data_IF_269621153620
#
_entry.id   IF_269621153620
#
_cell.length_a   1.000
_cell.length_b   1.000
_cell.length_c   1.000
_cell.angle_alpha   90.00
_cell.angle_beta   90.00
_cell.angle_gamma   90.00
#
_symmetry.space_group_name_H-M   'P 1'
#
loop_
_entity.id
_entity.type
_entity.pdbx_description
1 polymer ?
#
# COMPACT_ATOMS: atom_id res chain seq x y z
N UNK A 1 -25.08 11.27 22.63
CA UNK A 1 -24.95 10.91 21.26
C UNK A 1 -23.60 12.08 21.05
N UNK A 2 -22.91 11.01 20.61
CA UNK A 2 -21.20 12.14 19.86
C UNK A 2 -22.18 12.81 18.82
N UNK A 3 -21.87 14.21 18.68
CA UNK A 3 -21.89 14.60 17.52
C UNK A 3 -21.51 14.38 16.22
N UNK A 4 -22.11 13.98 15.14
CA UNK A 4 -21.92 13.98 13.90
C UNK A 4 -21.01 15.12 13.45
N UNK A 5 -19.95 15.55 13.60
CA UNK A 5 -19.29 15.90 13.14
C UNK A 5 -19.63 15.94 11.23
N UNK A 6 -20.17 17.71 10.84
CA UNK A 6 -20.38 17.70 9.58
C UNK A 6 -19.14 17.59 8.45
N UNK A 7 -19.61 16.42 8.01
CA UNK A 7 -17.92 16.48 7.21
C UNK A 7 -18.46 17.54 6.12
N UNK A 8 -17.50 18.74 6.55
CA UNK A 8 -17.15 19.51 5.63
C UNK A 8 -17.00 19.08 4.02
N UNK A 9 -18.61 19.37 3.52
CA UNK A 9 -18.77 19.32 2.10
C UNK A 9 -17.32 19.44 0.87
N UNK A 10 -16.53 18.40 0.50
CA UNK A 10 -15.54 18.65 -0.42
C UNK A 10 -15.75 19.10 -1.11
N UNK A 11 -15.36 20.57 -1.82
CA UNK A 11 -15.69 20.83 -3.16
C UNK A 11 -14.63 19.89 -4.36
N UNK A 12 -14.84 18.94 -4.73
CA UNK A 12 -13.72 17.98 -5.54
C UNK A 12 -13.51 19.27 -6.90
N UNK A 13 -14.35 19.96 -7.28
CA UNK A 13 -13.96 21.14 -8.41
C UNK A 13 -12.90 22.03 -7.93
N UNK A 14 -12.41 22.23 -6.82
CA UNK A 14 -11.65 23.14 -6.16
C UNK A 14 -10.03 22.79 -6.80
N UNK A 15 -9.40 23.84 -7.40
CA UNK A 15 -8.26 23.79 -8.04
C UNK A 15 -7.03 23.37 -7.16
N UNK A 16 -7.19 23.46 -5.44
CA UNK A 16 -6.25 22.70 -4.14
C UNK A 16 -6.67 21.57 -4.00
N UNK A 17 -7.94 21.15 -4.18
CA UNK A 17 -8.08 19.76 -4.28
C UNK A 17 -7.68 18.49 -5.71
N UNK A 18 -7.79 19.14 -6.80
CA UNK A 18 -7.43 18.89 -8.22
C UNK A 18 -5.90 18.45 -8.21
N UNK A 19 -5.33 19.74 -7.38
CA UNK A 19 -3.98 19.72 -7.55
C UNK A 19 -3.59 18.33 -6.33
N UNK A 20 -3.74 18.62 -5.03
CA UNK A 20 -3.53 17.73 -4.25
C UNK A 20 -3.82 15.60 -5.18
N UNK A 21 -5.02 15.98 -5.68
CA UNK A 21 -5.15 15.30 -5.86
C UNK A 21 -4.18 14.48 -7.09
N UNK A 22 -3.88 15.11 -7.92
CA UNK A 22 -2.87 14.76 -8.70
C UNK A 22 -2.00 13.91 -8.57
N UNK A 23 -1.51 14.27 -7.37
CA UNK A 23 -0.13 13.56 -6.51
C UNK A 23 -0.26 12.08 -5.97
N UNK A 24 -1.96 12.11 -5.10
CA UNK A 24 -2.17 10.90 -4.70
C UNK A 24 -3.05 10.10 -5.98
N UNK A 25 -3.50 10.64 -6.57
CA UNK A 25 -4.03 9.63 -7.83
C UNK A 25 -2.57 9.64 -8.38
N UNK A 26 -1.93 9.42 -8.85
CA UNK A 26 -0.57 9.28 -9.17
C UNK A 26 0.20 8.28 -8.52
N UNK A 27 0.57 8.70 -7.15
CA UNK A 27 0.79 7.24 -6.18
C UNK A 27 -0.17 6.06 -6.51
N UNK A 28 -0.99 6.33 -6.64
CA UNK A 28 -1.90 4.49 -6.54
C UNK A 28 -1.65 4.65 -7.82
N UNK A 29 -1.88 4.80 -9.14
CA UNK A 29 -1.50 4.56 -10.30
C UNK A 29 -0.19 3.81 -10.06
N UNK A 30 0.75 4.50 -9.49
CA UNK A 30 2.33 3.55 -9.99
C UNK A 30 2.35 2.74 -8.97
N UNK A 31 1.33 2.51 -7.58
CA UNK A 31 1.93 1.83 -6.52
C UNK A 31 0.94 0.67 -7.46
N UNK A 32 0.48 0.61 -7.91
CA UNK A 32 -0.74 -0.16 -8.65
C UNK A 32 0.44 -0.82 -10.24
N UNK A 33 0.90 -0.21 -11.06
CA UNK A 33 1.68 -0.78 -11.80
C UNK A 33 3.08 -1.33 -11.18
N UNK A 34 3.75 -0.73 -10.14
CA UNK A 34 4.99 -1.49 -9.45
C UNK A 34 4.44 -2.63 -8.93
N UNK A 35 3.21 -3.10 -8.38
CA UNK A 35 2.78 -4.13 -7.56
C UNK A 35 2.66 -5.04 -8.72
N UNK A 36 1.64 -5.01 -9.94
CA UNK A 36 1.74 -5.81 -11.12
C UNK A 36 3.08 -6.31 -11.34
N UNK A 37 4.49 -5.41 -11.83
CA UNK A 37 5.51 -6.05 -11.85
C UNK A 37 5.72 -6.77 -11.09
N UNK A 38 5.97 -6.15 -9.84
CA UNK A 38 6.28 -6.78 -9.10
C UNK A 38 6.09 -8.04 -8.42
N UNK A 39 4.60 -8.53 -8.54
CA UNK A 39 3.81 -10.15 -8.91
C UNK A 39 4.41 -11.06 -10.32
N UNK A 40 4.82 -9.97 -11.29
CA UNK A 40 5.43 -11.07 -12.66
C UNK A 40 6.80 -11.68 -11.76
N UNK A 41 7.65 -10.44 -11.57
CA UNK A 41 8.58 -10.90 -10.43
C UNK A 41 9.14 -12.01 -9.78
N UNK A 42 7.83 -12.10 -8.58
CA UNK A 42 7.56 -13.10 -7.86
C UNK A 42 7.26 -14.30 -8.53
N UNK A 43 6.50 -14.35 -9.63
CA UNK A 43 6.21 -15.10 -10.31
C UNK A 43 7.59 -16.22 -11.40
N UNK A 44 8.42 -15.25 -11.32
CA UNK A 44 9.56 -16.61 -11.85
C UNK A 44 10.59 -16.47 -10.70
N UNK A 45 10.29 -15.69 -9.36
CA UNK A 45 11.11 -16.50 -8.66
C UNK A 45 9.97 -17.49 -7.31
N UNK A 46 9.13 -17.89 -8.12
CA UNK A 46 8.15 -18.83 -7.18
C UNK A 46 7.50 -19.49 -8.48
N UNK A 47 8.19 -20.39 -9.06
CA UNK A 47 7.38 -21.03 -10.19
C UNK A 47 6.31 -21.98 -10.23
N UNK A 48 6.15 -22.38 -8.92
CA UNK A 48 4.71 -23.30 -8.29
C UNK A 48 4.00 -22.77 -8.59
N UNK A 49 4.15 -21.44 -8.04
CA UNK A 49 2.88 -20.19 -7.27
C UNK A 49 2.63 -19.34 -8.73
N UNK A 50 3.57 -19.24 -10.04
CA UNK A 50 3.38 -18.34 -11.15
C UNK A 50 2.38 -18.38 -11.61
N UNK A 51 1.47 -19.63 -12.05
CA UNK A 51 0.00 -18.99 -12.50
C UNK A 51 -0.93 -17.73 -11.55
N UNK A 52 -0.92 -17.99 -9.97
CA UNK A 52 -1.68 -17.68 -9.35
C UNK A 52 -1.37 -15.79 -8.90
N UNK A 53 0.23 -15.90 -9.19
CA UNK A 53 1.29 -14.02 -8.85
C UNK A 53 0.49 -13.68 -9.93
N UNK A 54 0.72 -14.66 -11.52
CA UNK A 54 0.00 -13.54 -13.03
C UNK A 54 -1.31 -13.30 -12.70
N UNK A 55 -2.15 -14.08 -12.09
CA UNK A 55 -3.56 -13.44 -11.97
C UNK A 55 -3.73 -12.42 -11.02
N UNK A 56 -3.05 -12.07 -9.61
CA UNK A 56 -2.92 -11.17 -8.79
C UNK A 56 -2.17 -10.07 -10.00
N UNK A 57 -0.98 -10.22 -10.62
CA UNK A 57 -0.56 -9.15 -11.10
C UNK A 57 -1.38 -8.51 -12.16
N UNK A 58 -2.42 -9.23 -12.50
CA UNK A 58 -3.89 -9.02 -13.73
C UNK A 58 -4.51 -8.39 -13.26
N UNK A 59 -4.59 -8.27 -11.50
CA UNK A 59 -5.60 -7.93 -10.81
C UNK A 59 -5.16 -6.27 -10.61
N UNK A 60 -3.99 -6.15 -10.54
CA UNK A 60 -3.16 -4.54 -10.17
C UNK A 60 -3.52 -3.55 -11.51
N UNK A 61 -3.24 -4.35 -12.70
CA UNK A 61 -3.46 -4.01 -14.23
C UNK A 61 -5.15 -2.99 -13.82
N UNK A 62 -6.08 -3.72 -13.26
CA UNK A 62 -7.26 -3.84 -13.05
C UNK A 62 -7.76 -2.78 -12.57
N UNK A 63 -6.96 -2.33 -11.50
CA UNK A 63 -7.25 -1.52 -10.12
C UNK A 63 -6.25 -0.22 -11.13
N UNK A 64 -5.63 -0.33 -11.15
CA UNK A 64 -4.65 0.84 -11.96
C UNK A 64 -5.43 1.36 -12.61
N UNK A 65 -6.22 0.79 -13.76
CA UNK A 65 -6.99 1.26 -14.89
C UNK A 65 -8.50 2.37 -14.06
N UNK A 66 -9.23 1.43 -12.94
CA UNK A 66 -10.11 1.83 -12.20
C UNK A 66 -9.75 3.40 -11.73
N UNK A 67 -8.14 3.51 -11.29
CA UNK A 67 -7.57 4.58 -10.63
C UNK A 67 -7.37 5.76 -11.33
N UNK A 68 -7.21 5.10 -12.57
CA UNK A 68 -6.63 6.15 -13.73
C UNK A 68 -8.50 7.08 -14.47
N UNK A 69 -9.21 6.32 -13.85
CA UNK A 69 -10.51 6.60 -14.63
C UNK A 69 -11.31 7.82 -13.17
N UNK A 70 -10.86 7.09 -12.23
CA UNK A 70 -11.00 8.10 -11.20
C UNK A 70 -10.38 9.94 -11.62
N UNK A 71 -9.12 9.74 -11.95
CA UNK A 71 -8.40 11.09 -12.21
C UNK A 71 -8.63 11.78 -13.32
N UNK A 72 -9.75 10.88 -14.21
CA UNK A 72 -10.76 11.47 -15.44
C UNK A 72 -11.69 11.94 -14.70
N UNK A 73 -12.40 11.29 -14.10
CA UNK A 73 -13.70 11.64 -13.51
C UNK A 73 -13.58 13.38 -13.16
N UNK A 74 -12.62 13.92 -12.59
CA UNK A 74 -12.23 14.82 -11.78
C UNK A 74 -11.96 15.97 -12.60
N UNK A 75 -11.41 15.18 -13.98
CA UNK A 75 -10.16 16.25 -15.31
C UNK A 75 -9.27 16.88 -14.37
N UNK A 76 -8.60 15.25 -13.63
CA UNK A 76 -7.00 15.67 -13.51
C UNK A 76 -6.33 15.02 -13.95
N UNK A 77 -5.38 15.44 -14.18
CA UNK A 77 -4.01 14.78 -15.21
C UNK A 77 -2.91 14.29 -13.70
N UNK A 78 -2.88 13.05 -13.66
CA UNK A 78 -1.98 12.24 -12.59
C UNK A 78 -0.21 12.81 -12.60
N UNK A 79 0.37 13.63 -11.81
CA UNK A 79 1.71 13.38 -11.63
C UNK A 79 2.08 12.59 -11.32
N UNK A 80 2.59 11.47 -13.10
CA UNK A 80 3.55 10.56 -12.79
C UNK A 80 4.89 10.77 -12.20
N UNK A 81 5.91 11.93 -12.11
CA UNK A 81 7.13 12.17 -11.71
C UNK A 81 6.91 11.97 -10.27
N UNK A 82 5.86 12.60 -9.68
CA UNK A 82 5.80 12.41 -8.48
C UNK A 82 5.35 10.82 -7.49
N UNK A 83 4.58 10.61 -8.16
CA UNK A 83 4.39 8.74 -7.82
C UNK A 83 5.44 8.02 -8.11
N UNK A 84 6.47 7.84 -9.19
CA UNK A 84 7.03 7.38 -9.65
C UNK A 84 8.31 7.82 -8.13
N UNK A 85 8.48 9.06 -7.67
CA UNK A 85 9.93 9.50 -6.92
C UNK A 85 9.29 8.84 -5.50
N UNK A 86 8.06 9.09 -5.45
CA UNK A 86 7.51 8.63 -3.98
C UNK A 86 7.65 7.08 -3.63
N UNK A 87 7.90 6.11 -4.58
CA UNK A 87 7.86 5.02 -4.58
C UNK A 87 9.74 4.05 -4.52
N UNK A 88 10.05 5.08 -5.37
CA UNK A 88 11.89 5.20 -5.60
C UNK A 88 12.57 4.11 -4.53
N UNK A 89 12.46 4.48 -3.65
CA UNK A 89 13.52 3.67 -2.22
C UNK A 89 12.56 2.73 -2.31
N UNK A 90 11.39 2.25 -2.05
CA UNK A 90 11.23 0.97 -1.74
C UNK A 90 11.29 -0.35 -2.87
N UNK A 91 10.94 0.48 -3.98
CA UNK A 91 10.89 -0.33 -5.31
C UNK A 91 12.19 -0.67 -5.82
N UNK A 92 13.49 0.19 -5.55
CA UNK A 92 14.54 0.04 -5.50
C UNK A 92 14.93 -0.93 -4.36
N UNK A 93 14.82 -1.62 -3.09
CA UNK A 93 14.70 -2.55 -2.20
C UNK A 93 13.91 -3.85 -2.77
N UNK A 94 13.11 -3.64 -3.27
CA UNK A 94 12.43 -5.17 -4.17
C UNK A 94 13.18 -4.84 -4.93
N UNK A 95 13.52 -4.54 -6.21
CA UNK A 95 14.61 -4.92 -7.25
C UNK A 95 15.85 -5.55 -6.78
N UNK A 96 16.40 -4.71 -5.94
CA UNK A 96 18.07 -5.54 -5.19
C UNK A 96 17.92 -6.87 -4.42
N UNK A 97 16.72 -6.89 -3.48
CA UNK A 97 15.90 -8.14 -2.72
C UNK A 97 15.98 -9.41 -4.51
N UNK A 98 15.22 -8.84 -5.19
CA UNK A 98 14.97 -9.97 -6.20
C UNK A 98 16.18 -10.19 -7.16
N UNK A 99 17.02 -9.17 -7.35
CA UNK A 99 18.17 -10.22 -7.66
C UNK A 99 19.34 -10.54 -6.47
N UNK A 100 18.85 -10.13 -5.73
CA UNK A 100 19.82 -11.18 -5.20
C UNK A 100 19.15 -12.80 -4.30
N UNK A 101 17.96 -13.03 -5.15
CA UNK A 101 17.16 -14.48 -4.77
C UNK A 101 16.12 -14.12 -3.92
N UNK A 102 16.40 -12.95 -2.28
CA UNK A 102 15.55 -12.62 -1.33
C UNK A 102 13.98 -12.58 -1.43
N UNK A 103 13.68 -13.99 -1.51
CA UNK A 103 11.96 -13.86 -1.44
C UNK A 103 11.29 -13.13 -0.52
N UNK A 104 11.53 -13.47 0.78
CA UNK A 104 11.10 -13.57 1.76
C UNK A 104 11.27 -11.95 1.96
N UNK A 105 12.06 -11.01 1.48
CA UNK A 105 12.18 -9.46 1.47
C UNK A 105 11.31 -9.09 0.66
N UNK A 106 10.86 -9.86 -0.83
CA UNK A 106 9.97 -9.19 -1.57
C UNK A 106 9.30 -9.24 -1.37
N UNK A 107 8.60 -10.86 -0.33
CA UNK A 107 7.24 -10.62 0.16
C UNK A 107 6.97 -9.81 1.10
N UNK A 108 8.00 -9.61 2.07
CA UNK A 108 7.44 -8.63 3.11
C UNK A 108 7.24 -6.93 2.39
N UNK A 109 7.86 -6.82 1.41
CA UNK A 109 7.48 -5.48 0.78
C UNK A 109 6.54 -5.25 -0.27
N UNK A 110 6.21 -6.40 -1.11
CA UNK A 110 5.04 -6.30 -1.85
C UNK A 110 3.79 -6.68 -0.90
N UNK A 111 3.80 -7.67 -0.47
CA UNK A 111 2.31 -8.59 -0.14
C UNK A 111 2.44 -7.70 1.26
N UNK A 112 2.93 -7.34 2.29
CA UNK A 112 2.99 -7.08 3.79
C UNK A 112 2.72 -5.12 3.97
N UNK A 113 3.96 -5.14 3.14
CA UNK A 113 3.87 -3.39 3.56
C UNK A 113 2.94 -3.04 2.57
N UNK A 114 3.22 -2.59 1.74
CA UNK A 114 2.49 -2.51 0.03
C UNK A 114 0.77 -2.33 0.63
N UNK A 115 1.01 -4.16 0.49
CA UNK A 115 -0.60 -3.68 0.45
C UNK A 115 -1.66 -3.35 1.95
N UNK A 116 -0.93 -3.52 3.41
CA UNK A 116 -1.50 -3.02 4.42
C UNK A 116 -1.50 -1.04 4.25
N UNK A 117 -0.67 -0.25 3.65
CA UNK A 117 -0.21 0.55 3.06
C UNK A 117 -1.43 0.92 2.14
N UNK A 118 -1.77 0.55 0.82
CA UNK A 118 -3.05 0.45 0.11
C UNK A 118 -4.34 0.19 0.76
N UNK A 119 -4.54 -1.00 1.60
CA UNK A 119 -5.96 -1.24 2.18
C UNK A 119 -6.28 0.07 3.35
N UNK A 120 -5.30 0.66 3.87
CA UNK A 120 -5.19 1.77 4.59
C UNK A 120 -5.58 3.33 4.62
N UNK A 121 -5.09 2.97 3.19
CA UNK A 121 -5.54 4.38 2.36
C UNK A 121 -6.56 4.31 1.67
N UNK A 122 -7.17 3.32 0.91
CA UNK A 122 -8.45 2.92 0.64
C UNK A 122 -9.85 3.19 1.81
N UNK A 123 -9.32 2.49 2.82
CA UNK A 123 -10.57 2.61 3.71
C UNK A 123 -10.61 4.27 4.61
N UNK A 124 -9.54 4.98 4.40
CA UNK A 124 -9.00 6.20 4.72
C UNK A 124 -10.02 7.24 3.58
N UNK A 125 -9.85 7.03 2.45
CA UNK A 125 -10.40 7.60 1.13
C UNK A 125 -11.77 7.55 0.90
N UNK A 126 -12.45 6.26 1.25
CA UNK A 126 -13.85 6.03 0.42
C UNK A 126 -14.58 6.97 1.84
N UNK A 127 -14.25 7.10 2.80
CA UNK A 127 -15.86 7.58 3.35
C UNK A 127 -15.85 9.61 2.92
N UNK A 128 -14.60 10.09 2.26
CA UNK A 128 -14.29 11.52 1.72
C UNK A 128 -14.21 11.73 0.21
N UNK A 129 -14.31 10.88 -0.20
CA UNK A 129 -14.47 10.29 -1.83
C UNK A 129 -15.33 10.88 -2.75
N UNK A 130 -15.24 10.98 -3.59
CA UNK A 130 -16.44 11.51 -4.87
C UNK A 130 -17.33 10.39 -4.98
N UNK A 131 -18.55 10.22 -5.40
CA UNK A 131 -19.24 8.95 -5.66
C UNK A 131 -18.76 7.94 -7.13
N UNK A 132 -17.93 8.61 -7.74
CA UNK A 132 -17.31 7.34 -9.11
C UNK A 132 -16.16 6.88 -7.54
N UNK A 133 -14.78 7.83 -7.49
CA UNK A 133 -14.08 7.39 -7.05
C UNK A 133 -14.44 6.17 -5.63
N UNK A 134 -15.64 6.33 -4.83
CA UNK A 134 -16.02 5.89 -3.66
C UNK A 134 -16.20 4.28 -4.45
N UNK A 135 -16.64 3.83 -5.63
CA UNK A 135 -17.25 2.80 -5.88
C UNK A 135 -16.10 1.82 -6.58
N UNK A 136 -15.30 2.65 -6.80
CA UNK A 136 -14.30 2.09 -7.50
C UNK A 136 -13.19 1.46 -6.72
N UNK A 137 -13.29 2.30 -5.36
CA UNK A 137 -12.11 2.13 -4.07
C UNK A 137 -12.69 1.08 -3.66
N UNK A 138 -14.30 0.78 -2.92
CA UNK A 138 -14.54 -0.14 -2.47
C UNK A 138 -14.86 -1.71 -3.39
N UNK A 139 -14.73 -1.81 -4.72
CA UNK A 139 -14.51 -2.58 -5.33
C UNK A 139 -12.68 -3.00 -5.13
N UNK A 140 -12.45 -2.32 -4.85
CA UNK A 140 -10.40 -2.61 -5.04
C UNK A 140 -10.08 -3.10 -3.67
N UNK A 141 -10.58 -2.51 -2.88
CA UNK A 141 -10.66 -3.04 -1.45
C UNK A 141 -10.68 -4.30 -0.80
N UNK A 142 -11.91 -5.30 -1.81
CA UNK A 142 -12.27 -6.65 -1.78
C UNK A 142 -11.45 -7.25 -2.33
N UNK A 143 -10.35 -6.69 -3.48
CA UNK A 143 -9.92 -7.59 -3.72
C UNK A 143 -8.35 -7.54 -3.67
N UNK A 144 -8.30 -6.21 -2.82
CA UNK A 144 -6.73 -6.50 -2.01
C UNK A 144 -6.62 -7.59 -0.84
N UNK A 145 -7.60 -7.64 -0.02
CA UNK A 145 -7.76 -8.74 0.73
C UNK A 145 -6.96 -9.85 0.47
N UNK A 146 -7.12 -10.49 -0.81
CA UNK A 146 -6.34 -11.45 -1.94
C UNK A 146 -4.80 -11.54 -1.57
N UNK A 147 -4.19 -9.84 -2.01
CA UNK A 147 -3.40 -9.94 -2.39
C UNK A 147 -2.42 -10.07 -0.65
N UNK A 148 -2.76 -9.38 0.05
CA UNK A 148 -2.18 -9.77 1.26
C UNK A 148 -2.43 -10.92 1.86
N UNK A 149 -3.36 -11.73 1.65
CA UNK A 149 -3.07 -13.17 1.83
C UNK A 149 -2.12 -14.30 1.33
N UNK A 150 -2.12 -13.75 -0.19
CA UNK A 150 -1.36 -14.78 -0.88
C UNK A 150 0.33 -14.83 -0.25
N UNK A 151 0.60 -13.68 0.29
CA UNK A 151 1.83 -13.29 1.06
C UNK A 151 2.19 -13.96 2.53
N UNK A 152 0.95 -13.75 2.85
CA UNK A 152 0.77 -13.87 4.15
C UNK A 152 0.69 -15.54 4.46
N UNK A 153 -0.07 -16.06 3.46
CA UNK A 153 -0.07 -18.13 3.62
C UNK A 153 1.24 -18.55 3.42
N UNK A 154 2.07 -17.62 2.40
CA UNK A 154 3.41 -18.13 2.02
C UNK A 154 4.42 -17.91 3.15
N UNK A 155 4.42 -16.97 3.69
CA UNK A 155 5.32 -16.20 5.07
C UNK A 155 4.87 -17.13 5.97
N UNK A 156 3.69 -17.62 6.22
CA UNK A 156 3.28 -18.30 7.30
C UNK A 156 3.72 -19.68 7.04
N UNK A 157 3.75 -20.06 6.08
CA UNK A 157 4.19 -21.56 6.17
C UNK A 157 5.59 -22.00 6.21
N UNK A 158 6.41 -21.26 5.89
CA UNK A 158 7.82 -20.73 5.81
C UNK A 158 8.09 -20.35 7.02
N UNK A 159 7.30 -19.56 8.14
CA UNK A 159 7.65 -18.59 9.19
C UNK A 159 9.18 -19.34 9.56
N UNK A 160 9.33 -20.46 10.19
CA UNK A 160 11.05 -20.82 10.67
C UNK A 160 12.12 -20.12 10.00
N UNK A 161 11.82 -20.42 9.17
CA UNK A 161 13.37 -20.08 7.99
C UNK A 161 13.17 -18.69 7.99
N UNK A 162 12.12 -18.09 7.23
CA UNK A 162 11.77 -16.48 7.24
C UNK A 162 12.16 -15.38 7.94
N UNK A 163 11.67 -16.21 9.41
CA UNK A 163 11.81 -15.23 10.63
C UNK A 163 12.68 -14.18 10.26
N UNK A 164 14.12 -14.46 10.14
CA UNK A 164 15.66 -13.65 10.76
C UNK A 164 15.62 -12.61 9.12
N UNK A 165 14.93 -13.23 8.49
CA UNK A 165 14.47 -12.25 7.12
C UNK A 165 13.83 -11.29 7.25
N UNK A 166 12.79 -11.75 7.53
CA UNK A 166 11.53 -10.97 7.96
C UNK A 166 11.78 -9.72 8.56
N UNK A 167 12.50 -10.00 10.15
CA UNK A 167 13.09 -8.72 10.80
C UNK A 167 14.15 -8.11 10.37
N UNK A 168 15.13 -8.42 9.93
CA UNK A 168 16.28 -7.26 8.60
C UNK A 168 14.93 -6.89 7.75
N UNK A 169 14.01 -7.27 6.86
CA UNK A 169 13.67 -6.84 5.69
C UNK A 169 12.61 -5.61 6.51
N UNK A 170 12.19 -5.79 7.56
CA UNK A 170 11.26 -4.55 8.37
C UNK A 170 11.60 -3.35 8.91
N UNK A 171 13.37 -3.95 9.35
CA UNK A 171 14.10 -2.73 9.62
C UNK A 171 14.48 -1.98 8.51
N UNK A 172 14.78 -2.61 7.24
CA UNK A 172 15.16 -1.65 6.20
C UNK A 172 14.08 -0.95 5.78
N UNK A 173 12.94 -1.64 5.08
CA UNK A 173 11.78 -1.21 5.06
C UNK A 173 10.54 -0.36 5.56
N UNK A 174 10.10 -0.77 6.94
CA UNK A 174 8.79 -0.15 7.73
C UNK A 174 9.76 1.68 7.92
N UNK A 175 10.55 1.85 8.41
CA UNK A 175 10.62 3.16 8.09
C UNK A 175 10.72 4.03 7.03
N UNK A 176 10.53 3.34 5.43
CA UNK A 176 10.66 4.55 4.22
C UNK A 176 8.67 4.38 4.56
N UNK A 177 8.05 3.62 4.94
CA UNK A 177 6.50 4.08 4.65
C UNK A 177 6.54 5.26 6.19
N UNK A 178 7.18 5.50 6.87
CA UNK A 178 7.16 6.50 7.54
C UNK A 178 7.06 8.02 6.76
N UNK A 179 8.41 7.73 6.35
CA UNK A 179 8.35 8.70 5.07
C UNK A 179 7.64 9.06 4.06
N UNK A 180 7.01 8.43 3.38
CA UNK A 180 6.35 8.37 2.64
C UNK A 180 4.80 8.94 2.92
N UNK A 181 4.28 8.48 4.66
CA UNK A 181 3.49 8.94 4.77
C UNK A 181 3.74 10.74 5.22
N UNK A 182 4.59 10.87 5.69
CA UNK A 182 5.11 12.64 6.31
C UNK A 182 4.97 13.16 4.59
N UNK A 183 5.44 12.64 3.60
CA UNK A 183 5.91 13.57 2.35
C UNK A 183 4.27 13.54 1.88
N UNK A 184 2.95 12.89 2.11
CA UNK A 184 2.23 13.10 1.35
C UNK A 184 0.42 13.55 2.61
N UNK A 185 1.24 14.08 3.58
CA UNK A 185 0.31 14.48 4.67
C UNK A 185 -0.31 15.84 4.48
N UNK A 186 0.47 16.64 3.73
CA UNK A 186 -0.37 17.56 3.28
C UNK A 186 -1.93 17.52 2.25
N UNK A 187 -1.25 16.58 1.14
CA UNK A 187 -2.25 16.39 0.24
C UNK A 187 -3.15 15.88 0.43
N UNK A 188 -2.83 14.76 1.64
CA UNK A 188 -4.07 13.87 1.95
C UNK A 188 -5.22 14.73 2.55
N UNK A 189 -4.62 15.34 3.76
CA UNK A 189 -5.59 15.94 4.48
C UNK A 189 -6.45 17.28 3.59
N UNK A 190 -5.66 17.44 2.39
CA UNK A 190 -6.48 18.11 1.65
C UNK A 190 -8.04 17.23 0.85
N UNK A 191 -7.86 15.95 0.85
CA UNK A 191 -8.18 15.25 0.49
C UNK A 191 -9.31 14.40 1.65
N UNK A 192 -8.91 15.42 2.71
CA UNK A 192 -10.09 15.09 4.06
C UNK A 192 -9.21 13.54 4.97
N UNK A 193 -8.14 13.37 4.09
CA UNK A 193 -7.57 11.81 4.72
C UNK A 193 -6.62 12.36 5.81
N UNK A 194 -6.79 11.99 7.66
CA UNK A 194 -6.09 12.32 8.07
C UNK A 194 -4.43 11.28 8.46
N UNK A 195 -3.35 11.95 8.74
CA UNK A 195 -2.14 11.16 8.69
C UNK A 195 -2.41 10.34 9.93
N UNK A 196 -2.84 10.54 10.99
CA UNK A 196 -2.96 10.09 12.09
C UNK A 196 -3.89 8.15 11.78
N UNK A 197 -4.97 8.78 11.21
CA UNK A 197 -5.48 7.96 10.70
C UNK A 197 -5.45 6.79 10.06
N UNK A 198 -4.40 7.27 8.76
CA UNK A 198 -3.73 6.67 7.77
C UNK A 198 -3.27 5.65 8.48
N UNK A 199 -1.65 6.08 9.63
CA UNK A 199 -1.02 5.58 10.44
C UNK A 199 -1.79 4.55 11.65
N UNK A 200 -3.05 4.78 11.98
CA UNK A 200 -3.43 3.67 12.84
C UNK A 200 -3.97 2.63 12.04
N UNK A 201 -4.48 2.48 10.88
CA UNK A 201 -5.25 1.63 9.59
C UNK A 201 -3.99 0.96 9.35
N UNK A 202 -2.89 1.06 9.18
CA UNK A 202 -1.98 0.57 8.51
C UNK A 202 -1.31 -0.20 9.41
N UNK A 203 -0.94 0.29 11.18
CA UNK A 203 -0.68 -0.12 11.56
C UNK A 203 -1.48 -1.58 12.08
N UNK A 204 -2.51 -1.07 12.39
CA UNK A 204 -4.01 -2.59 12.56
C UNK A 204 -3.55 -3.71 11.39
N UNK A 205 -3.68 -3.53 9.85
CA UNK A 205 -3.57 -4.15 9.37
C UNK A 205 -2.03 -4.89 8.76
N UNK A 206 -0.68 -4.08 9.13
CA UNK A 206 0.17 -4.97 8.88
C UNK A 206 0.45 -5.60 10.40
N UNK A 207 0.31 -4.98 11.55
CA UNK A 207 0.14 -6.04 12.60
C UNK A 207 -0.64 -7.26 12.53
N UNK A 208 -1.78 -7.23 12.17
CA UNK A 208 -2.78 -8.31 11.80
C UNK A 208 -2.03 -9.47 11.03
N UNK A 209 -0.98 -8.64 10.25
CA UNK A 209 -0.67 -9.77 8.55
C UNK A 209 0.66 -10.55 9.75
N UNK A 210 1.56 -9.84 10.39
CA UNK A 210 2.35 -10.19 11.22
C UNK A 210 2.33 -11.65 12.12
N UNK A 211 0.96 -11.25 12.99
CA UNK A 211 0.89 -11.90 13.66
C UNK A 211 0.05 -13.17 12.79
N UNK A 212 -0.63 -13.28 12.16
CA UNK A 212 -1.53 -14.40 11.65
C UNK A 212 -0.14 -15.18 10.76
N UNK A 213 1.09 -14.53 10.25
CA UNK A 213 2.32 -15.44 9.72
C UNK A 213 3.04 -16.35 11.29
N UNK A 214 2.85 -15.47 12.59
CA UNK A 214 3.51 -16.44 13.69
C UNK A 214 4.21 -15.39 14.75
N UNK A 215 4.30 -14.29 14.25
CA UNK A 215 5.16 -13.46 15.08
C UNK A 215 4.22 -12.86 16.42
N UNK A 216 4.95 -13.11 17.84
CA UNK A 216 4.91 -12.69 18.55
C UNK A 216 4.36 -11.16 18.95
N UNK A 217 3.22 -11.07 19.86
CA UNK A 217 2.66 -9.39 20.01
C UNK A 217 4.27 -8.68 20.54
N UNK A 218 5.09 -9.52 21.08
CA UNK A 218 6.03 -8.50 21.67
C UNK A 218 6.58 -8.35 20.13
N UNK A 219 6.86 -9.44 19.24
CA UNK A 219 7.93 -9.21 18.10
C UNK A 219 7.59 -7.99 17.18
N UNK A 220 5.99 -7.83 17.42
CA UNK A 220 5.47 -6.98 16.42
C UNK A 220 5.83 -5.48 16.67
N UNK A 221 5.62 -5.87 18.54
CA UNK A 221 5.78 -4.30 19.28
C UNK A 221 7.10 -3.62 18.65
N UNK A 222 8.33 -4.58 18.82
CA UNK A 222 9.54 -4.20 17.97
C UNK A 222 10.09 -3.77 16.98
N UNK A 223 8.99 -4.67 15.76
CA UNK A 223 9.13 -4.28 14.64
C UNK A 223 8.66 -3.21 14.02
N UNK A 224 7.10 -2.96 14.83
CA UNK A 224 6.77 -1.44 14.76
C UNK A 224 7.63 -0.41 14.88
N UNK A 225 8.17 -0.93 15.92
CA UNK A 225 9.32 0.56 16.68
C UNK A 225 9.98 0.68 15.67
N UNK A 226 10.34 -0.19 14.54
CA UNK A 226 11.25 0.27 13.91
C UNK A 226 10.73 1.36 12.85
N UNK A 227 10.02 1.08 12.38
CA UNK A 227 9.06 2.69 11.77
C UNK A 227 9.39 4.34 12.52
N UNK A 228 9.62 3.83 13.48
CA UNK A 228 10.01 4.99 14.28
C UNK A 228 11.18 5.90 13.72
N UNK A 229 12.35 5.10 13.75
CA UNK A 229 13.42 5.45 13.07
C UNK A 229 13.55 5.97 12.08
N UNK A 230 12.46 6.23 11.39
CA UNK A 230 12.11 6.82 9.76
C UNK A 230 11.61 8.51 10.17
N UNK A 231 11.37 8.58 11.47
CA UNK A 231 10.57 10.11 11.90
C UNK A 231 12.13 11.24 11.92
#
# INVERSE_FOLDING_TARGET
MPQLETITELDFQNETYKDAYSRINAIVIEGEQEASDNYIKLGEMLPEEREELIRLSKMEKRHKKGFQACGRNLEVTPDMDFGREFFAKLHGNFQKAAAEGKLVTCLLIQSLIIESFAIAAYNIYIPVADPFARKITEGVVKDEYEHLNFGEEWLKAHFEESKAELEEANRQNLPLVWKMLNQVEKDASILGMEKEALIEDFMIAYGEALSNIGFTTRDIMRMSAYGLAGV
#
